data_IF_791971385194
#
_entry.id   IF_791971385194
#
_cell.length_a   1.000
_cell.length_b   1.000
_cell.length_c   1.000
_cell.angle_alpha   90.00
_cell.angle_beta   90.00
_cell.angle_gamma   90.00
#
_symmetry.space_group_name_H-M   'P 1'
#
loop_
_entity.id
_entity.type
_entity.pdbx_description
1 polymer ?
#
# COMPACT_ATOMS: atom_id res chain seq x y z
N UNK A 1 5.87 6.94 18.00
CA UNK A 1 5.39 5.65 17.63
C UNK A 1 6.04 4.47 17.11
N UNK A 2 5.79 3.56 17.75
CA UNK A 2 6.18 2.45 16.62
C UNK A 2 5.90 2.27 15.02
N UNK A 3 6.72 2.56 14.15
CA UNK A 3 6.13 1.73 12.90
C UNK A 3 5.45 0.25 12.41
N UNK A 4 4.29 0.40 11.58
CA UNK A 4 3.22 -0.34 11.08
C UNK A 4 4.12 -1.99 10.85
N UNK A 5 4.57 -2.63 11.60
CA UNK A 5 4.77 -3.71 10.55
C UNK A 5 4.29 -4.36 9.43
N UNK A 6 3.10 -4.12 8.64
CA UNK A 6 2.28 -4.65 8.03
C UNK A 6 1.73 -3.76 7.06
N UNK A 7 1.46 -3.82 5.88
CA UNK A 7 0.54 -3.15 4.61
C UNK A 7 -0.43 -4.15 4.54
N UNK A 8 -1.59 -3.42 5.05
CA UNK A 8 -2.90 -4.13 4.96
C UNK A 8 -3.68 -4.02 3.39
N UNK A 9 -3.73 -4.65 3.00
CA UNK A 9 -4.15 -4.70 1.54
C UNK A 9 -5.55 -4.97 1.05
N UNK A 10 -6.52 -5.82 1.68
CA UNK A 10 -7.58 -5.60 1.61
C UNK A 10 -8.27 -6.85 2.24
N UNK A 11 -9.77 -7.20 1.97
CA UNK A 11 -10.36 -8.03 3.23
C UNK A 11 -11.06 -8.97 2.09
N UNK A 12 -10.65 -10.04 2.17
CA UNK A 12 -10.89 -11.88 2.21
C UNK A 12 -11.29 -12.68 2.92
N UNK A 13 -12.04 -13.08 2.87
CA UNK A 13 -12.76 -13.94 3.32
C UNK A 13 -13.25 -13.47 4.98
N UNK A 14 -13.60 -12.53 4.88
CA UNK A 14 -14.09 -11.74 6.29
C UNK A 14 -12.89 -11.38 7.68
N UNK A 15 -11.43 -12.09 6.97
CA UNK A 15 -10.23 -11.54 6.86
C UNK A 15 -9.26 -10.44 6.81
N UNK A 16 -8.60 -9.84 7.08
CA UNK A 16 -7.66 -8.52 7.00
C UNK A 16 -6.42 -9.86 5.75
N UNK A 17 -6.25 -9.06 4.69
CA UNK A 17 -4.74 -9.89 4.18
C UNK A 17 -3.81 -8.68 4.76
N UNK A 18 -2.71 -8.94 5.06
CA UNK A 18 -1.62 -8.12 5.40
C UNK A 18 -0.54 -8.67 4.84
N UNK A 19 0.13 -7.89 4.55
CA UNK A 19 1.89 -8.31 4.21
C UNK A 19 3.09 -7.39 5.23
N UNK A 20 4.09 -8.37 5.45
CA UNK A 20 4.92 -8.08 6.62
C UNK A 20 5.77 -7.21 6.26
N UNK A 21 5.96 -6.04 6.28
CA UNK A 21 7.03 -5.08 6.00
C UNK A 21 8.59 -4.90 7.16
N UNK A 22 9.28 -5.51 7.13
CA UNK A 22 10.08 -5.75 8.38
C UNK A 22 11.28 -4.69 8.52
N UNK A 23 11.97 -4.45 9.52
CA UNK A 23 13.09 -3.35 9.83
C UNK A 23 12.09 -1.90 9.17
N UNK A 24 10.91 -1.83 9.86
CA UNK A 24 10.57 -0.81 9.64
C UNK A 24 10.75 0.15 8.13
N UNK A 25 10.16 -0.63 7.39
CA UNK A 25 10.13 -0.58 6.11
C UNK A 25 8.96 0.24 5.37
N UNK A 26 8.21 0.16 6.20
CA UNK A 26 6.25 0.70 6.63
C UNK A 26 6.86 2.51 6.39
N UNK A 27 7.58 2.98 6.82
CA UNK A 27 7.92 3.72 7.40
C UNK A 27 8.75 4.91 5.63
N UNK A 28 9.49 3.93 5.59
CA UNK A 28 9.95 4.43 4.19
C UNK A 28 9.17 4.30 2.91
N UNK A 29 8.57 3.15 2.40
CA UNK A 29 7.07 3.44 2.03
C UNK A 29 5.82 4.23 2.09
N UNK A 30 5.85 4.56 3.46
CA UNK A 30 5.15 5.51 3.70
C UNK A 30 5.32 6.96 3.19
N UNK A 31 6.65 7.35 3.70
CA UNK A 31 7.31 8.82 3.20
C UNK A 31 7.33 8.85 1.60
N UNK A 32 7.48 7.97 0.89
CA UNK A 32 7.38 7.94 -0.43
C UNK A 32 5.96 8.27 -1.22
N UNK A 33 4.97 7.45 -0.46
CA UNK A 33 3.72 7.44 -0.68
C UNK A 33 3.20 9.11 -0.55
N UNK A 34 3.25 8.97 0.79
CA UNK A 34 2.50 10.31 1.23
C UNK A 34 2.50 11.69 0.22
N UNK A 35 3.33 12.19 -0.15
CA UNK A 35 3.03 13.60 -0.87
C UNK A 35 2.78 13.10 -3.03
N UNK A 36 2.59 11.94 -2.88
CA UNK A 36 2.28 11.48 -4.20
C UNK A 36 0.74 11.31 -4.41
N UNK A 37 0.16 10.79 -2.93
CA UNK A 37 -1.43 10.17 -2.58
C UNK A 37 -2.34 11.60 -3.29
N UNK A 38 -2.61 12.03 -3.28
CA UNK A 38 -3.21 13.72 -3.23
C UNK A 38 -3.34 13.55 -4.99
N UNK A 39 -2.28 13.35 -5.70
CA UNK A 39 -2.77 13.10 -6.91
C UNK A 39 -2.88 12.10 -7.24
N UNK A 40 -2.96 10.59 -6.91
CA UNK A 40 -3.08 9.14 -7.50
C UNK A 40 -4.53 9.52 -6.73
N UNK A 41 -5.25 9.55 -5.44
CA UNK A 41 -6.15 9.06 -4.81
C UNK A 41 -6.35 10.24 -4.14
N UNK A 42 -6.57 11.56 -4.63
CA UNK A 42 -7.03 12.64 -3.57
C UNK A 42 -8.06 12.08 -2.20
N UNK A 43 -9.10 11.42 -3.02
CA UNK A 43 -10.66 11.29 -1.63
C UNK A 43 -9.77 10.51 -1.00
N UNK A 44 -8.91 9.68 -0.81
CA UNK A 44 -8.34 8.46 0.46
C UNK A 44 -7.01 9.02 0.74
N UNK A 45 -6.27 10.38 0.20
CA UNK A 45 -4.91 10.53 0.51
C UNK A 45 -4.84 11.13 2.21
N UNK A 46 -6.51 12.02 2.93
CA UNK A 46 -6.24 12.39 4.10
C UNK A 46 -6.76 10.75 4.92
N UNK A 47 -7.12 10.24 4.59
CA UNK A 47 -7.45 8.43 5.32
C UNK A 47 -5.97 7.64 5.67
N UNK A 48 -5.23 7.72 4.34
CA UNK A 48 -3.88 7.17 4.51
C UNK A 48 -2.84 8.02 5.14
N UNK A 49 -3.03 8.92 5.44
CA UNK A 49 -1.92 9.89 6.55
C UNK A 49 -2.88 9.58 8.02
N UNK A 50 -4.03 9.51 8.13
CA UNK A 50 -4.59 9.53 9.51
C UNK A 50 -4.42 8.48 9.59
N UNK A 51 -4.46 7.19 9.28
CA UNK A 51 -4.08 5.56 9.58
C UNK A 51 -2.97 5.52 9.78
N UNK A 52 -2.03 5.80 9.05
CA UNK A 52 -0.56 5.84 9.76
C UNK A 52 -0.25 6.27 10.62
N UNK A 53 -0.89 7.78 10.89
CA UNK A 53 -0.57 8.37 12.22
C UNK A 53 -1.24 7.70 13.42
N UNK A 54 -2.42 7.00 13.44
CA UNK A 54 -2.84 5.95 14.72
C UNK A 54 -2.11 4.39 14.42
N UNK A 55 -1.07 4.80 13.45
CA UNK A 55 -0.25 3.06 13.71
C UNK A 55 -0.49 2.17 12.94
N UNK A 56 -1.21 2.50 11.46
CA UNK A 56 -2.17 1.63 10.74
C UNK A 56 -1.38 1.66 9.19
N UNK A 57 -1.12 1.40 9.03
CA UNK A 57 -0.64 1.18 7.18
C UNK A 57 -1.38 0.38 6.44
N UNK A 58 -2.63 0.71 5.57
CA UNK A 58 -3.48 0.06 4.78
C UNK A 58 -3.32 1.15 3.63
N UNK A 59 -4.52 0.56 3.04
CA UNK A 59 -4.80 0.54 1.21
C UNK A 59 -5.98 -0.60 1.28
N UNK A 60 -6.47 -1.55 2.22
CA UNK A 60 -7.50 -2.23 2.20
C UNK A 60 -9.08 -1.20 1.83
N UNK A 61 -9.03 -0.37 2.07
CA UNK A 61 -10.44 0.32 2.07
C UNK A 61 -10.20 1.42 0.56
N UNK A 62 -8.83 1.27 0.12
CA UNK A 62 -8.76 2.08 -1.14
C UNK A 62 -9.70 2.06 -2.17
N UNK A 63 -10.72 2.43 -2.72
CA UNK A 63 -11.64 2.59 -3.57
C UNK A 63 -10.83 2.06 -4.80
N UNK A 64 -11.75 1.45 -6.08
CA UNK A 64 -11.65 0.47 -6.73
C UNK A 64 -10.66 1.40 -8.04
N UNK A 65 -11.59 2.42 -8.41
CA UNK A 65 -10.74 3.41 -9.12
C UNK A 65 -9.67 3.86 -8.75
N UNK A 66 -9.25 3.56 -7.99
CA UNK A 66 -7.62 4.75 -7.41
C UNK A 66 -6.76 3.27 -7.18
N UNK A 67 -7.07 2.26 -6.79
CA UNK A 67 -6.19 0.41 -6.68
C UNK A 67 -5.08 0.65 -7.69
N UNK A 68 -5.07 0.75 -9.21
CA UNK A 68 -3.78 0.60 -10.08
C UNK A 68 -2.86 1.95 -9.25
N UNK A 69 -3.16 2.85 -9.35
CA UNK A 69 -2.35 4.23 -9.38
C UNK A 69 -1.97 3.99 -8.46
N UNK A 70 -2.14 3.61 -7.10
CA UNK A 70 -1.31 3.55 -5.82
C UNK A 70 -0.68 1.67 -5.65
N UNK A 71 -1.42 0.90 -6.43
CA UNK A 71 -0.14 -0.29 -6.97
C UNK A 71 1.18 0.23 -7.57
N UNK A 72 0.55 1.34 -8.87
CA UNK A 72 2.17 1.69 -9.70
C UNK A 72 2.94 2.21 -8.52
N UNK A 73 2.38 3.32 -7.89
CA UNK A 73 2.99 3.81 -6.92
C UNK A 73 3.97 3.24 -5.72
N UNK A 74 3.51 1.77 -5.22
CA UNK A 74 4.04 0.95 -4.50
C UNK A 74 5.20 0.38 -5.46
N UNK A 75 5.05 0.13 -6.62
CA UNK A 75 6.12 -0.77 -7.21
C UNK A 75 7.36 0.78 -7.48
N UNK A 76 6.57 1.61 -7.44
CA UNK A 76 7.71 3.14 -8.18
C UNK A 76 8.68 2.96 -6.74
N UNK A 77 7.71 3.15 -5.56
CA UNK A 77 8.66 3.55 -4.35
C UNK A 77 9.80 2.02 -4.06
N UNK A 78 9.58 0.74 -4.74
CA UNK A 78 10.13 -0.27 -4.94
C UNK A 78 11.83 -0.43 -5.29
N UNK A 79 11.36 0.33 -6.89
CA UNK A 79 12.50 1.06 -8.02
C UNK A 79 13.37 1.83 -7.08
N UNK A 80 12.82 2.59 -6.67
CA UNK A 80 13.46 4.04 -6.45
C UNK A 80 14.15 4.02 -5.08
N UNK A 81 13.57 3.12 -3.76
CA UNK A 81 14.50 2.90 -2.53
C UNK A 81 14.82 1.42 -2.38
N UNK A 82 16.40 1.82 -2.46
CA UNK A 82 17.26 0.57 -2.82
C UNK A 82 16.96 -0.62 -1.60
N UNK A 83 16.35 0.29 -0.11
CA UNK A 83 16.02 -0.90 1.07
C UNK A 83 15.12 -1.87 0.58
N UNK A 84 13.74 -0.87 -0.63
CA UNK A 84 12.89 -1.45 -0.79
C UNK A 84 12.73 -2.44 -1.81
N UNK A 85 13.50 -2.47 -2.52
CA UNK A 85 14.02 -3.52 -3.74
C UNK A 85 13.24 -4.83 -3.11
N UNK A 86 14.25 -5.74 -1.87
CA UNK A 86 13.96 -6.81 -2.01
C UNK A 86 12.57 -7.40 -1.50
N UNK A 87 11.50 -6.46 -1.16
CA UNK A 87 10.41 -6.36 -0.83
C UNK A 87 9.14 -6.68 -2.11
N UNK A 88 9.86 -6.06 -3.00
CA UNK A 88 8.94 -5.86 -4.66
C UNK A 88 8.28 -6.96 -4.64
N UNK A 89 9.10 -7.79 -4.98
CA UNK A 89 8.29 -9.67 -5.62
C UNK A 89 7.39 -9.92 -4.53
N UNK A 90 7.41 -9.82 -3.40
CA UNK A 90 6.43 -10.42 -2.76
C UNK A 90 5.50 -9.38 -2.71
N UNK A 91 5.23 -7.95 -2.37
CA UNK A 91 4.80 -6.49 -2.38
C UNK A 91 3.30 -6.99 -3.68
N UNK A 92 4.38 -7.12 -5.14
CA UNK A 92 3.86 -7.57 -5.69
C UNK A 92 3.17 -8.74 -5.81
N UNK A 93 3.21 -9.93 -5.62
CA UNK A 93 2.56 -10.69 -5.66
C UNK A 93 0.96 -10.63 -4.89
N UNK A 94 1.33 -10.12 -3.61
CA UNK A 94 -0.14 -9.67 -2.73
C UNK A 94 -0.81 -8.71 -3.50
N UNK A 95 -0.50 -7.64 -4.06
CA UNK A 95 -1.37 -7.07 -5.04
C UNK A 95 -1.86 -7.20 -6.09
N UNK A 96 -1.36 -8.19 -6.73
CA UNK A 96 -2.24 -8.87 -7.89
C UNK A 96 -3.35 -9.86 -7.50
N UNK A 97 -3.04 -10.67 -6.50
CA UNK A 97 -3.52 -11.37 -5.55
C UNK A 97 -5.16 -11.00 -5.41
N UNK A 98 -4.76 -9.18 -5.15
CA UNK A 98 -6.07 -8.12 -4.66
C UNK A 98 -7.16 -8.31 -5.73
N UNK A 99 -8.45 -8.63 -5.46
CA UNK A 99 -9.77 -8.51 -6.36
C UNK A 99 -10.13 -7.40 -7.00
N UNK A 100 -9.53 -6.14 -7.19
CA UNK A 100 -9.46 -4.80 -7.21
C UNK A 100 -8.92 -4.78 -8.39
N UNK A 101 -7.59 -6.05 -8.70
CA UNK A 101 -6.35 -5.40 -9.96
C UNK A 101 -7.14 -6.82 -11.00
N UNK A 102 -7.64 -7.34 -10.87
CA UNK A 102 -8.69 -8.00 -11.71
C UNK A 102 -10.00 -7.57 -12.27
N UNK A 103 -10.51 -6.69 -11.79
CA UNK A 103 -11.64 -5.86 -12.51
C UNK A 103 -11.05 -4.95 -12.86
N UNK A 104 -9.95 -4.14 -12.88
CA UNK A 104 -9.27 -3.39 -13.84
C UNK A 104 -8.90 -4.03 -14.92
N UNK A 105 -8.71 -4.75 -15.39
CA UNK A 105 -8.39 -5.55 -16.64
C UNK A 105 -9.35 -6.45 -17.16
N UNK A 106 -10.40 -6.31 -16.86
CA UNK A 106 -12.06 -7.26 -17.75
C UNK A 106 -12.82 -6.01 -18.46
#
# INVERSE_FOLDING_TARGET
MSAPDYLYVNMANGQLVKHLLPNRMSVLLFDYMLPHMADVAPDYAKQFEGEFSCCTFSIADLPEKDFMAVYQLIMDACDDINALQPLKGDLQTALLADPRYKKQTA
#
